data_IF_794964614861
#
_entry.id   IF_794964614861
#
_cell.length_a   1.000
_cell.length_b   1.000
_cell.length_c   1.000
_cell.angle_alpha   90.00
_cell.angle_beta   90.00
_cell.angle_gamma   90.00
#
_symmetry.space_group_name_H-M   'P 1'
#
loop_
_entity.id
_entity.type
_entity.pdbx_description
1 polymer ?
#
# COMPACT_ATOMS: atom_id res chain seq x y z
N UNK A 1 3.71 -17.50 1.32
CA UNK A 1 2.84 -18.54 1.68
C UNK A 1 1.48 -17.75 2.06
N UNK A 2 2.15 -15.90 1.32
CA UNK A 2 0.56 -15.19 1.67
C UNK A 2 -0.75 -15.33 0.67
N UNK A 3 -0.11 -15.66 -0.29
CA UNK A 3 -0.55 -16.10 -1.48
C UNK A 3 -2.01 -16.55 -1.02
N UNK A 4 -1.89 -18.10 -0.48
CA UNK A 4 -3.19 -18.66 0.03
C UNK A 4 -4.14 -18.41 0.98
N UNK A 5 -3.78 -17.34 1.96
CA UNK A 5 -4.56 -16.41 2.95
C UNK A 5 -5.64 -16.03 2.87
N UNK A 6 -5.60 -15.12 1.27
CA UNK A 6 -6.42 -14.39 0.82
C UNK A 6 -7.96 -14.77 -0.42
N UNK A 7 -7.60 -16.19 -0.73
CA UNK A 7 -8.28 -16.74 -1.81
C UNK A 7 -9.85 -16.81 -1.57
N UNK A 8 -10.56 -16.77 -0.41
CA UNK A 8 -11.87 -17.20 0.11
C UNK A 8 -12.35 -15.71 -0.17
N UNK A 9 -12.03 -14.41 0.09
CA UNK A 9 -13.04 -13.40 0.63
C UNK A 9 -13.73 -12.63 -0.40
N UNK A 10 -12.93 -12.47 -1.77
CA UNK A 10 -13.25 -11.26 -2.67
C UNK A 10 -13.37 -12.25 -4.03
N UNK A 11 -14.69 -12.38 -4.04
CA UNK A 11 -15.62 -12.78 -5.36
C UNK A 11 -16.32 -12.03 -5.31
N UNK A 12 -16.11 -10.68 -6.31
CA UNK A 12 -17.28 -9.80 -7.18
C UNK A 12 -17.47 -8.44 -6.14
N UNK A 13 -17.13 -7.67 -7.00
CA UNK A 13 -17.42 -6.62 -7.22
C UNK A 13 -16.69 -5.24 -7.33
N UNK A 14 -16.66 -5.04 -8.44
CA UNK A 14 -16.12 -3.81 -9.29
C UNK A 14 -17.54 -3.52 -9.77
N UNK A 15 -17.94 -2.96 -9.12
CA UNK A 15 -19.25 -1.72 -9.50
C UNK A 15 -18.65 -0.85 -9.97
N UNK A 16 -18.82 -0.41 -11.44
CA UNK A 16 -18.37 0.66 -11.78
C UNK A 16 -19.67 1.76 -12.14
N UNK A 17 -19.84 2.85 -11.32
CA UNK A 17 -20.92 3.53 -11.14
C UNK A 17 -20.84 4.21 -12.35
N UNK A 18 -21.47 3.79 -13.59
CA UNK A 18 -21.59 4.90 -14.94
C UNK A 18 -23.14 5.55 -14.61
N UNK A 19 -22.94 6.91 -14.61
CA UNK A 19 -23.80 7.95 -14.27
C UNK A 19 -24.37 8.25 -15.46
N UNK A 20 -25.69 8.05 -15.41
CA UNK A 20 -26.74 8.07 -16.61
C UNK A 20 -27.27 9.04 -16.39
N UNK A 21 -26.87 10.09 -17.28
CA UNK A 21 -28.01 11.48 -17.30
C UNK A 21 -28.66 11.42 -18.47
N UNK A 22 -29.96 11.91 -18.24
CA UNK A 22 -31.06 12.49 -19.31
C UNK A 22 -32.30 13.02 -18.29
N UNK A 23 -32.24 13.70 -18.25
CA UNK A 23 -33.10 14.21 -20.08
C UNK A 23 -34.27 15.13 -19.31
N UNK A 24 -34.35 16.30 -18.88
CA UNK A 24 -35.69 17.52 -19.66
C UNK A 24 -37.11 17.42 -18.82
N UNK A 25 -37.50 18.71 -18.82
CA UNK A 25 -39.01 19.17 -18.30
C UNK A 25 -39.13 20.24 -17.81
N UNK A 26 -39.51 21.04 -18.62
CA UNK A 26 -39.46 22.55 -18.13
C UNK A 26 -40.95 22.18 -17.52
N UNK A 27 -41.05 23.27 -16.45
CA UNK A 27 -42.63 24.40 -16.47
C UNK A 27 -42.86 25.25 -14.76
N UNK A 28 -42.77 26.64 -15.00
CA UNK A 28 -43.61 27.35 -14.60
C UNK A 28 -42.86 27.67 -12.85
N UNK A 29 -42.64 29.20 -13.16
CA UNK A 29 -42.69 29.94 -11.83
C UNK A 29 -43.64 30.26 -11.48
N UNK A 30 -43.73 30.33 -10.09
CA UNK A 30 -44.54 31.00 -9.12
C UNK A 30 -43.73 31.82 -8.16
N UNK A 31 -43.90 32.95 -8.03
CA UNK A 31 -43.35 33.90 -6.71
C UNK A 31 -44.14 34.13 -5.95
N UNK A 32 -43.50 34.25 -4.56
CA UNK A 32 -43.69 34.53 -3.42
C UNK A 32 -42.55 34.99 -2.54
N UNK A 33 -42.53 36.07 -2.28
CA UNK A 33 -41.52 36.44 -1.30
C UNK A 33 -41.70 36.14 -0.01
N UNK A 34 -40.70 35.90 0.53
CA UNK A 34 -40.84 35.89 1.86
C UNK A 34 -39.90 35.93 2.05
N UNK A 35 -39.25 37.40 2.92
CA UNK A 35 -38.26 37.80 3.83
C UNK A 35 -37.87 37.21 4.86
N UNK A 36 -36.93 36.18 4.47
CA UNK A 36 -36.41 35.39 5.94
C UNK A 36 -35.01 35.90 6.08
N UNK A 37 -34.88 36.74 6.86
CA UNK A 37 -33.40 36.96 7.41
C UNK A 37 -32.75 35.87 7.89
N UNK A 38 -31.92 35.66 6.97
CA UNK A 38 -30.87 34.18 6.78
C UNK A 38 -30.10 34.91 7.96
N UNK A 39 -29.84 34.10 9.38
CA UNK A 39 -28.74 33.88 10.29
C UNK A 39 -27.52 33.55 9.22
N UNK A 40 -26.66 34.12 9.53
CA UNK A 40 -24.96 34.06 9.04
C UNK A 40 -24.89 31.81 9.74
N UNK A 41 -24.90 31.07 8.59
CA UNK A 41 -24.59 29.66 9.36
C UNK A 41 -23.40 30.18 9.38
N UNK A 42 -22.78 29.76 10.44
CA UNK A 42 -21.48 29.91 11.08
C UNK A 42 -21.08 28.17 11.23
N UNK A 43 -20.19 27.83 10.17
CA UNK A 43 -19.69 27.12 9.75
C UNK A 43 -18.37 26.88 10.55
N UNK A 44 -18.92 26.38 12.08
CA UNK A 44 -17.91 26.13 13.21
C UNK A 44 -17.17 24.86 12.51
N UNK A 45 -16.01 24.90 11.91
CA UNK A 45 -14.63 23.42 11.87
C UNK A 45 -15.06 22.75 12.45
N UNK A 46 -15.41 21.69 11.48
CA UNK A 46 -15.50 20.41 12.51
C UNK A 46 -14.45 19.71 13.06
N UNK A 47 -14.19 19.52 14.17
CA UNK A 47 -13.18 19.81 14.96
C UNK A 47 -12.59 17.90 14.35
N UNK A 48 -11.16 18.13 14.41
CA UNK A 48 -10.23 17.04 13.34
C UNK A 48 -10.05 16.10 14.59
N UNK A 49 -10.38 14.50 14.11
CA UNK A 49 -10.80 13.44 15.27
C UNK A 49 -9.07 13.10 15.62
N UNK A 50 -8.87 13.80 16.68
CA UNK A 50 -7.01 13.89 17.35
C UNK A 50 -7.13 12.51 18.32
N UNK A 51 -8.09 11.72 18.61
CA UNK A 51 -8.73 10.91 19.80
C UNK A 51 -7.85 10.08 19.45
N UNK A 52 -7.14 9.43 18.46
CA UNK A 52 -6.01 8.04 18.36
C UNK A 52 -5.07 8.67 17.05
N UNK A 53 -4.90 10.03 16.80
CA UNK A 53 -3.51 10.19 16.07
C UNK A 53 -2.75 10.73 17.09
N UNK A 54 -1.44 10.96 16.74
CA UNK A 54 -0.33 11.29 17.48
C UNK A 54 -0.51 12.95 16.83
N UNK A 55 -0.40 13.55 18.27
CA UNK A 55 -1.30 15.06 17.84
C UNK A 55 0.32 15.58 17.81
N UNK A 56 1.76 15.36 17.81
CA UNK A 56 2.78 15.68 17.27
C UNK A 56 3.18 15.28 16.19
N UNK A 57 2.62 14.32 15.30
CA UNK A 57 2.98 13.53 14.05
C UNK A 57 2.69 15.13 13.23
N UNK A 58 3.68 15.82 12.51
CA UNK A 58 4.06 16.38 11.36
C UNK A 58 5.05 15.69 10.54
N UNK A 59 4.66 15.70 9.28
CA UNK A 59 5.62 15.19 8.28
C UNK A 59 6.82 15.91 8.33
N UNK A 60 7.95 15.66 8.03
CA UNK A 60 9.15 16.06 8.01
C UNK A 60 8.83 16.82 6.61
N UNK A 61 9.52 18.05 5.74
CA UNK A 61 9.81 17.85 4.68
C UNK A 61 10.44 17.81 3.69
N UNK A 62 9.72 17.29 2.70
CA UNK A 62 10.20 16.20 1.47
C UNK A 62 11.23 17.26 0.87
N UNK A 63 12.32 17.50 1.18
CA UNK A 63 13.41 17.96 0.36
C UNK A 63 14.55 17.71 0.95
N UNK A 64 14.84 16.95 2.08
CA UNK A 64 16.09 15.75 2.01
C UNK A 64 16.26 15.05 1.13
N UNK A 65 17.61 14.40 1.31
CA UNK A 65 18.35 13.35 0.36
C UNK A 65 17.70 11.96 0.49
N UNK A 66 17.33 11.94 1.97
CA UNK A 66 16.05 10.54 1.96
C UNK A 66 15.11 10.89 2.41
N UNK A 67 14.36 11.65 1.06
CA UNK A 67 12.70 11.84 1.72
C UNK A 67 12.46 12.13 0.08
N UNK A 68 10.97 11.38 -0.22
CA UNK A 68 9.97 11.60 -1.29
C UNK A 68 8.62 12.09 -0.99
N UNK A 69 8.10 13.40 -1.57
CA UNK A 69 6.41 13.41 -1.03
C UNK A 69 5.63 12.91 -1.84
N UNK A 70 4.89 12.17 -0.71
CA UNK A 70 3.64 11.49 -0.75
C UNK A 70 2.22 12.48 -1.09
N UNK A 71 1.70 11.79 -1.97
CA UNK A 71 0.18 12.39 -2.03
C UNK A 71 -0.79 11.90 -2.32
N UNK A 72 -1.88 11.47 -1.77
CA UNK A 72 -3.14 11.30 -1.90
C UNK A 72 -4.04 12.19 -2.69
N UNK A 73 -4.71 11.57 -3.42
CA UNK A 73 -5.43 12.65 -4.32
C UNK A 73 -6.61 12.07 -5.31
N UNK A 74 -7.16 12.59 -6.32
CA UNK A 74 -8.29 12.26 -7.47
C UNK A 74 -7.70 10.90 -7.85
N UNK A 75 -6.25 11.56 -8.63
CA UNK A 75 -5.71 10.70 -9.88
C UNK A 75 -5.86 9.37 -9.67
N UNK A 76 -6.35 8.60 -8.42
CA UNK A 76 -6.49 7.35 -7.89
C UNK A 76 -7.81 7.40 -8.29
N UNK A 77 -8.72 6.28 -8.88
CA UNK A 77 -10.45 6.22 -8.48
C UNK A 77 -10.36 5.66 -7.44
N UNK A 78 -9.51 5.04 -6.85
CA UNK A 78 -9.74 4.34 -5.46
C UNK A 78 -8.98 5.62 -4.43
N UNK A 79 -10.14 5.53 -3.10
CA UNK A 79 -9.69 6.46 -1.97
C UNK A 79 -8.32 6.07 -0.87
N UNK A 80 -7.35 6.91 -0.82
CA UNK A 80 -6.21 6.63 0.57
C UNK A 80 -5.61 5.84 0.15
N UNK A 81 -5.24 6.16 -1.34
CA UNK A 81 -3.79 5.92 -2.28
C UNK A 81 -3.00 6.93 -2.32
N UNK A 82 -1.73 6.00 -1.38
CA UNK A 82 -0.47 7.14 -1.13
C UNK A 82 0.43 7.05 -2.05
N UNK A 83 0.75 8.24 -2.95
CA UNK A 83 1.81 7.63 -4.18
C UNK A 83 2.84 8.67 -3.89
N UNK A 84 3.54 8.01 -4.66
CA UNK A 84 5.06 8.59 -4.69
C UNK A 84 5.50 8.92 -6.46
N UNK A 85 6.42 9.39 -6.69
CA UNK A 85 7.12 9.28 -8.32
C UNK A 85 8.62 8.63 -7.81
N UNK A 86 8.90 7.93 -8.87
CA UNK A 86 10.13 6.80 -8.70
C UNK A 86 10.65 6.94 -9.86
N UNK A 87 12.17 6.65 -10.09
CA UNK A 87 12.80 7.03 -11.22
C UNK A 87 13.89 5.28 -11.32
N UNK A 88 13.48 4.96 -12.52
CA UNK A 88 14.19 3.78 -12.79
C UNK A 88 14.86 4.20 -14.40
N UNK A 89 16.06 4.00 -14.52
CA UNK A 89 17.01 3.67 -15.24
C UNK A 89 17.62 2.56 -15.38
N UNK A 90 18.77 2.68 -16.50
CA UNK A 90 19.24 1.26 -17.20
C UNK A 90 20.45 0.83 -15.85
N UNK A 91 20.70 -0.38 -15.74
CA UNK A 91 21.32 -1.20 -14.60
C UNK A 91 22.76 -0.63 -14.93
N UNK A 92 23.37 -0.29 -13.68
CA UNK A 92 25.18 0.03 -13.79
C UNK A 92 25.62 1.28 -14.42
N UNK A 93 24.21 2.47 -14.09
CA UNK A 93 24.60 3.70 -14.53
C UNK A 93 24.87 4.60 -13.71
N UNK A 94 24.36 3.93 -12.41
CA UNK A 94 24.27 4.78 -11.08
C UNK A 94 23.11 5.51 -11.03
N UNK A 95 21.49 5.12 -11.79
CA UNK A 95 20.70 5.72 -12.09
C UNK A 95 20.79 7.08 -12.56
N UNK A 96 21.52 6.97 -14.03
CA UNK A 96 22.21 8.63 -15.14
C UNK A 96 21.79 8.49 -15.99
N UNK A 97 21.74 7.18 -16.55
CA UNK A 97 21.07 6.91 -18.21
C UNK A 97 20.10 6.02 -18.54
N UNK A 98 19.35 6.63 -19.61
CA UNK A 98 17.95 6.05 -20.14
C UNK A 98 17.15 6.09 -18.89
N UNK A 99 16.54 7.05 -18.15
CA UNK A 99 15.79 7.08 -17.18
C UNK A 99 14.48 7.11 -17.39
N UNK A 100 13.14 6.74 -16.93
CA UNK A 100 12.02 7.35 -16.53
C UNK A 100 11.78 7.59 -15.38
N UNK A 101 11.12 8.88 -14.85
CA UNK A 101 10.58 9.05 -13.79
C UNK A 101 8.76 8.54 -13.84
N UNK A 102 8.24 7.90 -13.13
CA UNK A 102 7.14 7.50 -13.10
C UNK A 102 6.51 8.06 -11.98
N UNK A 103 5.43 8.46 -11.76
CA UNK A 103 4.71 9.49 -11.05
C UNK A 103 3.66 8.64 -10.79
N UNK A 104 2.95 8.53 -9.85
CA UNK A 104 1.68 8.30 -9.10
C UNK A 104 2.20 6.57 -8.96
N UNK A 105 3.07 5.62 -8.23
CA UNK A 105 3.54 4.85 -7.72
C UNK A 105 2.85 4.36 -6.83
N UNK A 106 1.97 3.15 -6.01
CA UNK A 106 1.25 3.20 -4.87
C UNK A 106 2.59 3.06 -3.91
N UNK A 107 2.41 3.61 -2.98
CA UNK A 107 3.07 3.22 -1.26
C UNK A 107 2.72 2.14 -0.82
N UNK A 108 3.58 0.85 -0.95
CA UNK A 108 2.80 0.01 -0.03
C UNK A 108 3.34 -0.74 1.45
N UNK A 109 2.97 -0.78 2.12
CA UNK A 109 3.65 -1.45 3.21
C UNK A 109 3.41 -2.67 3.73
N UNK A 110 2.58 -3.61 3.20
CA UNK A 110 2.56 -4.75 3.56
C UNK A 110 2.92 -5.90 1.84
N UNK A 111 3.53 -5.31 1.06
CA UNK A 111 4.25 -5.69 -0.17
C UNK A 111 5.66 -5.39 -0.03
N UNK A 112 6.79 -6.25 -1.20
CA UNK A 112 7.96 -5.91 -0.92
C UNK A 112 8.62 -6.23 -2.65
N UNK A 113 8.91 -4.92 -2.88
CA UNK A 113 9.52 -4.57 -4.06
C UNK A 113 9.14 -4.12 -5.12
N UNK A 114 9.61 -3.42 -6.08
CA UNK A 114 9.12 -2.44 -7.05
C UNK A 114 8.66 -2.99 -8.28
N UNK A 115 7.10 -2.56 -8.26
CA UNK A 115 6.52 -3.41 -9.39
C UNK A 115 5.87 -2.37 -10.68
N UNK A 116 6.07 -2.41 -11.84
CA UNK A 116 5.47 -0.83 -12.77
C UNK A 116 5.08 -1.56 -13.62
N UNK A 117 3.77 -0.92 -14.87
CA UNK A 117 3.41 -1.07 -15.74
C UNK A 117 3.97 -1.09 -17.16
N UNK A 118 4.37 -2.08 -17.89
CA UNK A 118 4.98 -2.16 -19.06
C UNK A 118 4.78 0.06 -19.59
N UNK A 119 3.51 -0.24 -19.61
CA UNK A 119 3.18 1.17 -20.85
C UNK A 119 2.78 2.20 -19.80
N UNK A 120 4.37 2.86 -18.95
CA UNK A 120 4.55 3.88 -18.28
C UNK A 120 5.67 3.85 -17.82
N UNK A 121 6.82 2.94 -19.09
CA UNK A 121 8.43 2.94 -18.87
C UNK A 121 8.68 3.60 -20.04
N UNK A 122 8.47 4.51 -20.35
CA UNK A 122 9.23 5.01 -22.13
C UNK A 122 10.71 4.29 -22.10
N UNK A 123 11.28 3.86 -21.21
CA UNK A 123 12.76 3.44 -21.55
C UNK A 123 12.93 1.99 -21.40
N UNK A 124 11.55 1.17 -21.39
CA UNK A 124 11.75 -0.28 -20.65
C UNK A 124 13.10 -0.88 -21.34
N UNK A 125 12.81 -0.95 -23.00
CA UNK A 125 14.17 -1.46 -23.87
C UNK A 125 15.57 -1.34 -23.16
N UNK A 126 15.66 -0.37 -22.27
CA UNK A 126 17.30 -0.38 -21.49
C UNK A 126 17.16 -1.25 -20.53
N UNK A 127 15.94 -1.78 -19.51
CA UNK A 127 16.38 -2.51 -18.46
C UNK A 127 16.05 -3.86 -19.16
N UNK A 128 17.00 -5.06 -18.95
CA UNK A 128 17.66 -5.95 -19.26
C UNK A 128 16.21 -6.98 -18.38
N UNK A 129 15.77 -8.21 -19.51
CA UNK A 129 14.96 -9.08 -18.64
C UNK A 129 16.11 -9.92 -17.90
N UNK A 130 15.57 -10.43 -16.66
CA UNK A 130 16.38 -11.52 -15.49
C UNK A 130 16.06 -12.60 -16.21
N UNK A 131 17.31 -13.73 -16.57
CA UNK A 131 17.08 -15.18 -17.42
C UNK A 131 17.77 -15.95 -16.01
N UNK A 132 16.76 -17.20 -16.12
CA UNK A 132 17.60 -18.11 -15.95
C UNK A 132 17.96 -19.43 -16.75
N UNK A 133 18.80 -19.39 -17.23
CA UNK A 133 19.90 -20.01 -18.24
C UNK A 133 18.78 -18.95 -19.68
N UNK A 134 18.17 -19.83 -20.63
CA UNK A 134 17.86 -19.11 -21.85
C UNK A 134 15.90 -19.00 -21.60
N UNK A 135 15.42 -18.97 -20.67
CA UNK A 135 14.27 -18.28 -19.92
C UNK A 135 13.99 -17.39 -19.61
N UNK A 136 13.40 -16.50 -19.69
CA UNK A 136 12.75 -15.34 -19.00
C UNK A 136 12.29 -15.70 -17.69
N UNK A 137 12.93 -14.76 -16.40
CA UNK A 137 12.22 -14.75 -15.38
C UNK A 137 10.55 -14.09 -15.43
N UNK A 138 9.50 -14.58 -14.60
CA UNK A 138 8.17 -13.81 -14.65
C UNK A 138 7.91 -14.17 -13.23
N UNK A 139 7.31 -13.51 -12.85
CA UNK A 139 6.55 -13.34 -11.82
C UNK A 139 5.35 -13.02 -11.82
N UNK A 140 4.82 -13.84 -10.65
CA UNK A 140 3.27 -12.94 -10.43
C UNK A 140 2.82 -12.61 -8.86
N UNK A 141 2.65 -12.02 -8.48
CA UNK A 141 2.02 -11.46 -7.38
C UNK A 141 0.98 -11.13 -7.42
N UNK A 142 0.26 -11.54 -5.99
CA UNK A 142 -0.97 -11.49 -5.53
C UNK A 142 -1.58 -10.56 -4.77
N UNK A 143 -2.78 -9.66 -4.67
CA UNK A 143 -3.30 -8.49 -4.16
C UNK A 143 -4.34 -8.93 -3.67
N UNK A 144 -5.31 -8.41 -2.29
CA UNK A 144 -6.37 -7.72 -2.21
C UNK A 144 -7.67 -7.86 -3.40
N UNK A 145 -7.42 -7.14 -4.38
CA UNK A 145 -7.17 -6.21 -5.35
C UNK A 145 -7.50 -7.22 -7.07
N UNK A 146 -6.52 -8.33 -6.39
CA UNK A 146 -6.34 -9.03 -7.71
C UNK A 146 -4.86 -9.71 -7.82
N UNK A 147 -4.19 -9.92 -8.81
CA UNK A 147 -2.72 -10.42 -9.33
C UNK A 147 -1.97 -9.69 -10.53
N UNK A 148 -1.01 -9.39 -10.23
CA UNK A 148 0.10 -8.64 -11.45
C UNK A 148 0.67 -10.02 -12.04
N UNK A 149 0.66 -10.22 -13.00
CA UNK A 149 1.97 -10.90 -13.98
C UNK A 149 2.71 -9.99 -14.74
N UNK A 150 4.17 -10.24 -14.93
CA UNK A 150 5.01 -9.75 -15.68
C UNK A 150 6.56 -10.46 -15.98
N UNK A 151 7.30 -9.80 -16.43
CA UNK A 151 9.10 -10.11 -16.17
C UNK A 151 9.41 -9.58 -15.00
N UNK A 152 10.34 -9.96 -14.77
CA UNK A 152 11.39 -9.56 -14.05
C UNK A 152 12.81 -8.69 -14.64
N UNK A 153 13.19 -7.62 -14.15
CA UNK A 153 13.88 -7.02 -15.37
C UNK A 153 14.80 -6.29 -14.27
N UNK A 154 16.18 -6.15 -14.27
CA UNK A 154 17.17 -5.18 -13.57
C UNK A 154 16.83 -4.08 -14.24
N UNK A 155 16.87 -2.96 -13.16
CA UNK A 155 17.21 -1.36 -13.11
C UNK A 155 18.02 -0.96 -12.04
N UNK A 156 18.26 0.18 -12.20
CA UNK A 156 18.63 1.07 -11.30
C UNK A 156 17.53 2.06 -10.53
N UNK A 157 17.30 1.73 -9.72
CA UNK A 157 15.84 2.59 -8.81
C UNK A 157 16.88 3.81 -7.89
N UNK A 158 15.95 4.92 -8.41
CA UNK A 158 15.85 5.90 -7.66
C UNK A 158 15.02 6.82 -6.92
N UNK A 159 15.23 7.01 -5.55
CA UNK A 159 13.93 7.50 -5.31
C UNK A 159 14.73 9.12 -4.27
N UNK A 160 14.59 10.10 -4.59
CA UNK A 160 14.92 11.33 -4.27
C UNK A 160 16.96 11.20 -4.69
N UNK A 161 17.63 11.03 -3.30
CA UNK A 161 19.15 11.26 -3.67
C UNK A 161 19.54 9.80 -3.72
N UNK A 162 18.71 9.11 -3.09
CA UNK A 162 18.73 7.57 -2.48
C UNK A 162 18.88 6.34 -3.92
N UNK A 163 19.73 5.50 -4.20
CA UNK A 163 20.03 4.99 -5.43
C UNK A 163 20.01 3.64 -4.93
N UNK A 164 19.31 2.82 -5.71
CA UNK A 164 19.51 1.33 -5.45
C UNK A 164 19.99 0.78 -6.70
N UNK A 165 21.04 -0.35 -6.77
CA UNK A 165 21.80 -0.37 -8.01
C UNK A 165 21.30 -1.54 -8.22
N UNK A 166 21.26 -1.86 -10.03
CA UNK A 166 20.65 -3.31 -10.21
C UNK A 166 19.72 -4.37 -9.38
N UNK A 167 18.66 -3.34 -9.51
CA UNK A 167 17.43 -3.84 -8.87
C UNK A 167 16.49 -4.81 -9.82
N UNK A 168 16.20 -6.07 -8.92
CA UNK A 168 15.41 -7.10 -9.77
C UNK A 168 13.93 -6.24 -9.55
N UNK A 169 13.26 -5.96 -10.85
CA UNK A 169 11.66 -5.08 -10.22
C UNK A 169 10.99 -6.25 -11.56
N UNK A 170 9.43 -6.06 -10.87
CA UNK A 170 8.56 -6.57 -12.10
C UNK A 170 8.20 -5.67 -12.98
N UNK A 171 8.03 -6.07 -14.49
CA UNK A 171 7.42 -5.10 -15.67
C UNK A 171 6.06 -5.95 -15.52
N UNK A 172 5.10 -5.24 -15.42
CA UNK A 172 3.90 -5.86 -15.34
C UNK A 172 3.11 -5.57 -17.03
N UNK A 173 2.77 -6.52 -17.11
CA UNK A 173 1.94 -6.90 -18.76
C UNK A 173 3.27 -6.39 -19.85
N UNK A 174 4.62 -6.74 -19.58
CA UNK A 174 5.52 -6.55 -20.61
C UNK A 174 5.46 -7.06 -21.63
N UNK A 175 5.65 -6.83 -22.70
CA UNK A 175 5.11 -7.41 -24.38
C UNK A 175 6.45 -7.95 -24.90
N UNK A 176 7.42 -8.49 -23.71
CA UNK A 176 8.12 -9.91 -23.75
C UNK A 176 7.73 -10.63 -23.39
N UNK A 177 6.56 -10.89 -22.69
CA UNK A 177 6.37 -12.07 -22.23
C UNK A 177 4.82 -12.31 -23.31
N UNK A 178 4.96 -12.81 -24.03
CA UNK A 178 3.77 -13.66 -25.36
C UNK A 178 2.90 -14.92 -24.87
N UNK A 179 4.20 -15.30 -23.76
CA UNK A 179 3.23 -16.55 -23.15
C UNK A 179 1.97 -16.33 -22.46
N UNK A 180 0.99 -17.09 -22.80
CA UNK A 180 -0.51 -17.37 -21.47
C UNK A 180 0.24 -17.42 -19.91
N UNK A 181 -0.77 -16.58 -19.51
CA UNK A 181 -0.94 -16.33 -17.59
C UNK A 181 -1.10 -17.98 -17.05
N UNK A 182 0.08 -18.56 -16.62
CA UNK A 182 -0.30 -19.94 -15.80
C UNK A 182 -1.66 -19.66 -14.91
N UNK A 183 -2.37 -20.89 -15.21
CA UNK A 183 -3.51 -20.66 -14.18
C UNK A 183 -3.83 -21.97 -13.65
N UNK A 184 -4.52 -22.48 -12.76
CA UNK A 184 -4.69 -23.63 -11.97
C UNK A 184 -3.65 -23.43 -10.76
N UNK A 185 -3.69 -24.60 -9.92
CA UNK A 185 -3.64 -25.08 -8.56
C UNK A 185 -1.45 -24.37 -8.68
N UNK A 186 -1.21 -24.43 -9.87
CA UNK A 186 0.45 -23.87 -9.78
C UNK A 186 0.72 -23.03 -10.21
N UNK A 187 -0.80 -22.08 -10.79
CA UNK A 187 -0.69 -21.17 -11.75
C UNK A 187 -0.72 -19.71 -10.80
N UNK A 188 -0.72 -18.83 -11.80
CA UNK A 188 -0.87 -17.07 -10.74
C UNK A 188 -2.43 -16.72 -9.96
N UNK A 189 -2.56 -16.72 -8.93
CA UNK A 189 -3.98 -17.18 -8.22
C UNK A 189 -4.59 -16.72 -8.78
N UNK A 190 -5.97 -16.91 -8.18
CA UNK A 190 -7.16 -16.62 -8.84
C UNK A 190 -7.88 -15.57 -8.54
N UNK A 191 -8.05 -14.52 -9.55
CA UNK A 191 -8.56 -12.94 -9.40
C UNK A 191 -8.48 -12.23 -10.04
N UNK A 192 -8.50 -10.81 -10.51
CA UNK A 192 -8.53 -9.84 -11.69
C UNK A 192 -7.28 -9.92 -11.63
N UNK A 193 -6.91 -10.03 -13.01
CA UNK A 193 -5.68 -9.82 -13.76
C UNK A 193 -5.32 -8.27 -14.47
N UNK A 194 -4.63 -7.53 -13.61
CA UNK A 194 -4.15 -6.58 -13.96
C UNK A 194 -3.38 -6.06 -14.52
N UNK A 195 -3.52 -5.56 -15.53
CA UNK A 195 -2.79 -5.62 -16.33
C UNK A 195 -2.71 -3.98 -17.51
N UNK A 196 -3.18 -2.97 -16.81
CA UNK A 196 -3.69 -1.43 -16.78
C UNK A 196 -3.43 -0.46 -15.88
N UNK A 197 -2.72 0.17 -15.37
CA UNK A 197 -2.55 1.05 -14.66
C UNK A 197 -4.59 1.48 -13.54
N UNK A 198 -5.14 1.68 -14.95
CA UNK A 198 -6.75 1.54 -14.11
C UNK A 198 -6.76 0.79 -13.63
N UNK A 199 -6.91 -0.73 -14.01
CA UNK A 199 -7.22 -2.00 -13.47
C UNK A 199 -6.44 -2.06 -11.48
N UNK A 200 -5.53 -0.95 -11.50
CA UNK A 200 -4.52 -1.04 -10.21
C UNK A 200 -5.48 0.05 -9.49
N UNK A 201 -5.30 1.30 -10.26
CA UNK A 201 -5.52 2.43 -9.94
C UNK A 201 -4.27 3.08 -9.21
N UNK A 202 -2.89 2.33 -9.82
CA UNK A 202 -1.69 3.70 -10.01
C UNK A 202 -1.24 3.11 -10.97
N UNK A 203 0.07 3.82 -11.15
CA UNK A 203 1.34 3.41 -12.50
C UNK A 203 2.28 2.55 -11.89
N UNK A 204 1.87 1.78 -10.70
CA UNK A 204 2.95 0.84 -9.93
C UNK A 204 2.51 0.33 -8.73
N UNK A 205 3.70 -0.66 -7.67
CA UNK A 205 3.64 -0.63 -6.71
C UNK A 205 4.83 -0.46 -6.31
N UNK A 206 5.51 0.45 -5.43
CA UNK A 206 6.29 0.61 -4.04
C UNK A 206 6.28 -0.18 -2.67
N UNK A 207 6.64 -1.45 -3.20
CA UNK A 207 6.68 -2.11 -1.75
C UNK A 207 7.77 -2.52 -0.84
N UNK A 208 8.04 -1.79 0.22
CA UNK A 208 8.36 -1.08 0.78
C UNK A 208 8.03 -1.67 2.83
N UNK A 209 7.60 -2.75 2.48
CA UNK A 209 7.91 -3.41 3.90
C UNK A 209 8.78 -3.85 4.27
N UNK A 210 8.53 -4.88 5.61
CA UNK A 210 9.77 -5.22 6.72
C UNK A 210 10.34 -6.08 5.92
N UNK A 211 9.84 -7.13 4.45
CA UNK A 211 11.09 -8.12 4.20
C UNK A 211 11.43 -7.35 3.29
N UNK A 212 12.96 -7.84 2.60
CA UNK A 212 13.90 -7.62 1.89
C UNK A 212 13.61 -8.32 0.23
N UNK A 213 13.20 -9.22 0.61
CA UNK A 213 12.15 -9.82 -0.90
C UNK A 213 11.09 -10.03 -0.64
N UNK A 214 10.26 -10.16 -1.86
CA UNK A 214 8.39 -10.75 -2.09
C UNK A 214 8.23 -12.37 -1.39
N UNK A 215 9.58 -12.86 -1.98
CA UNK A 215 9.20 -14.54 -2.17
C UNK A 215 10.54 -15.29 -0.49
N UNK A 216 11.97 -14.72 -0.87
CA UNK A 216 12.88 -15.53 0.14
C UNK A 216 13.37 -16.50 -0.14
N UNK A 217 13.24 -16.80 1.02
CA UNK A 217 13.97 -18.01 0.68
C UNK A 217 13.08 -19.18 0.36
N UNK A 218 12.09 -19.26 0.57
CA UNK A 218 11.25 -20.02 0.02
C UNK A 218 11.18 -20.39 -1.34
N UNK A 219 11.06 -19.05 -2.17
CA UNK A 219 11.29 -19.30 -3.60
C UNK A 219 12.47 -19.62 -4.02
N UNK A 220 13.79 -19.59 -3.32
CA UNK A 220 14.88 -20.01 -3.63
C UNK A 220 15.07 -21.60 -3.02
N UNK A 221 14.33 -22.29 -1.97
CA UNK A 221 15.09 -23.83 -1.74
C UNK A 221 13.40 -24.46 -2.19
N UNK A 222 12.51 -23.92 -2.93
CA UNK A 222 11.15 -25.02 -3.67
C UNK A 222 10.36 -23.79 -4.63
N UNK A 223 9.51 -25.01 -5.00
CA UNK A 223 8.50 -24.02 -6.01
C UNK A 223 7.01 -23.30 -5.04
N UNK A 224 7.37 -22.64 -4.71
CA UNK A 224 5.82 -21.82 -4.60
C UNK A 224 5.22 -21.14 -5.20
N UNK A 225 4.03 -22.07 -5.30
CA UNK A 225 2.61 -21.93 -6.32
C UNK A 225 2.46 -20.27 -6.52
N UNK A 226 1.95 -20.44 -7.56
CA UNK A 226 1.69 -18.56 -8.18
C UNK A 226 2.90 -17.67 -7.79
N UNK A 227 3.94 -17.88 -7.70
CA UNK A 227 4.94 -16.94 -7.63
C UNK A 227 5.67 -16.68 -8.41
N UNK A 228 7.04 -17.42 -9.14
CA UNK A 228 8.06 -17.12 -9.57
C UNK A 228 7.97 -18.59 -10.94
N UNK A 229 8.24 -17.91 -12.11
CA UNK A 229 7.84 -18.65 -12.97
C UNK A 229 8.99 -18.98 -14.10
N UNK A 230 9.42 -19.50 -15.15
CA UNK A 230 10.92 -19.44 -15.90
C UNK A 230 9.62 -19.65 -17.34
N UNK A 231 9.74 -18.76 -18.20
CA UNK A 231 9.29 -18.55 -19.68
C UNK A 231 9.99 -18.34 -20.76
N UNK A 232 9.42 -19.82 -21.66
CA UNK A 232 9.67 -19.39 -23.10
C UNK A 232 8.50 -18.71 -23.68
N UNK A 233 8.80 -18.55 -25.24
CA UNK A 233 8.06 -17.71 -25.87
C UNK A 233 6.41 -18.61 -25.83
N UNK A 234 6.60 -19.64 -25.73
CA UNK A 234 4.72 -19.91 -25.53
C UNK A 234 4.29 -20.92 -24.65
N UNK A 235 5.40 -20.87 -23.20
CA UNK A 235 4.85 -21.43 -22.22
C UNK A 235 5.76 -20.94 -20.95
N UNK A 236 5.05 -20.93 -19.85
CA UNK A 236 5.69 -20.70 -18.66
C UNK A 236 5.61 -21.77 -17.68
N UNK A 237 6.68 -22.28 -16.54
CA UNK A 237 6.39 -23.37 -15.81
C UNK A 237 6.86 -22.64 -14.51
N UNK A 238 6.19 -23.25 -13.59
CA UNK A 238 6.53 -22.79 -11.75
C UNK A 238 8.29 -22.84 -11.62
N UNK A 239 8.97 -21.84 -11.38
CA UNK A 239 10.30 -22.35 -11.10
C UNK A 239 11.14 -21.74 -9.40
N UNK A 240 12.17 -22.48 -8.66
CA UNK A 240 12.94 -21.55 -7.84
C UNK A 240 13.99 -20.95 -9.04
N UNK A 241 13.74 -19.65 -7.87
CA UNK A 241 14.40 -18.25 -8.04
C UNK A 241 15.11 -17.94 -7.25
N UNK A 242 16.77 -17.88 -7.51
CA UNK A 242 17.39 -17.57 -6.60
C UNK A 242 16.68 -16.00 -5.66
N UNK A 243 17.35 -15.59 -4.72
CA UNK A 243 17.86 -14.41 -3.98
C UNK A 243 17.70 -13.02 -4.63
N UNK A 244 18.46 -13.38 -4.89
CA UNK A 244 19.38 -12.24 -5.80
C UNK A 244 18.27 -11.95 -7.19
N UNK A 245 17.64 -12.51 -7.69
CA UNK A 245 17.15 -12.56 -8.97
C UNK A 245 15.36 -12.50 -8.84
N UNK A 246 15.03 -12.50 -7.66
CA UNK A 246 13.49 -12.27 -6.91
C UNK A 246 13.15 -10.61 -7.06
N UNK A 247 12.20 -9.99 -6.91
CA UNK A 247 11.60 -8.80 -6.85
C UNK A 247 12.01 -8.48 -5.58
N UNK A 248 12.96 -6.97 -5.69
CA UNK A 248 13.52 -6.47 -4.03
C UNK A 248 12.70 -5.70 -3.60
N UNK A 249 13.03 -4.96 -2.42
CA UNK A 249 12.31 -4.01 -2.01
C UNK A 249 13.64 -3.18 -2.46
N UNK A 250 13.71 -1.97 -2.87
CA UNK A 250 14.46 -1.09 -3.23
C UNK A 250 15.75 -0.31 -1.94
N UNK A 251 14.75 -0.45 -1.57
CA UNK A 251 15.09 0.70 0.05
C UNK A 251 16.29 -0.73 0.77
N UNK A 252 16.57 -1.23 0.75
CA UNK A 252 17.47 -2.61 1.12
C UNK A 252 18.89 -2.67 0.44
N UNK A 253 18.83 -1.87 -0.88
CA UNK A 253 20.01 -1.62 -1.80
C UNK A 253 20.55 -0.21 -2.07
N UNK A 254 20.16 0.60 -0.70
CA UNK A 254 20.85 2.29 -1.07
C UNK A 254 22.33 1.87 0.09
N UNK A 255 22.85 2.54 -0.23
CA UNK A 255 23.88 2.78 0.33
C UNK A 255 24.05 3.01 1.72
N UNK A 256 23.29 4.22 2.26
CA UNK A 256 22.88 5.04 3.59
C UNK A 256 21.33 4.62 3.74
N UNK A 257 20.84 4.93 4.70
CA UNK A 257 19.50 4.62 4.33
C UNK A 257 18.47 3.68 4.52
N UNK A 258 19.19 2.51 4.34
CA UNK A 258 18.64 0.87 4.10
C UNK A 258 17.78 -0.08 4.98
N UNK A 259 18.03 0.32 6.09
CA UNK A 259 17.31 -0.14 7.12
C UNK A 259 15.80 -0.65 7.80
N UNK A 260 15.23 0.24 7.31
CA UNK A 260 13.58 0.73 7.03
C UNK A 260 13.39 2.07 6.78
N UNK A 261 11.95 2.47 6.56
CA UNK A 261 11.34 3.19 6.34
C UNK A 261 10.06 4.22 7.16
N UNK A 262 9.89 5.06 7.23
CA UNK A 262 9.13 5.88 7.83
C UNK A 262 7.98 6.26 7.06
N UNK A 263 6.26 5.66 7.18
CA UNK A 263 5.65 6.53 6.23
C UNK A 263 4.72 8.16 7.35
N UNK A 264 4.80 8.93 6.72
CA UNK A 264 4.22 9.98 7.95
C UNK A 264 2.90 10.83 6.73
N UNK A 265 2.11 10.58 7.42
CA UNK A 265 1.00 11.82 7.28
C UNK A 265 0.69 12.67 7.45
N UNK A 266 0.24 13.68 7.06
CA UNK A 266 -0.76 14.82 7.94
C UNK A 266 -1.78 14.16 8.18
N UNK A 267 -2.63 14.66 9.04
CA UNK A 267 -3.77 14.86 9.60
C UNK A 267 -5.04 15.37 8.48
N UNK A 268 -5.79 14.27 8.57
CA UNK A 268 -7.23 14.82 7.70
C UNK A 268 -8.21 14.73 8.72
N UNK A 269 -9.30 16.03 8.01
CA UNK A 269 -10.71 15.73 8.76
C UNK A 269 -11.29 14.86 8.74
N UNK A 270 -12.42 14.37 9.96
CA UNK A 270 -13.07 13.05 10.40
C UNK A 270 -14.71 13.23 8.72
N UNK A 271 -14.41 14.19 8.10
CA UNK A 271 -15.19 14.66 6.89
C UNK A 271 -14.40 13.68 5.95
N UNK A 272 -13.59 13.51 6.26
CA UNK A 272 -12.39 13.69 4.90
C UNK A 272 -12.09 14.91 4.38
N UNK A 273 -10.69 14.71 3.37
CA UNK A 273 -10.49 15.54 2.56
C UNK A 273 -10.23 15.84 1.25
N UNK A 274 -10.19 16.49 0.51
CA UNK A 274 -10.01 16.66 -1.14
C UNK A 274 -8.49 15.69 -1.34
N UNK A 275 -7.30 16.25 -0.86
CA UNK A 275 -6.08 15.82 -0.98
C UNK A 275 -5.46 15.76 0.75
N UNK A 276 -4.29 14.55 0.41
CA UNK A 276 -3.67 14.77 1.82
C UNK A 276 -2.29 14.72 1.36
N UNK A 277 -1.18 14.95 2.09
CA UNK A 277 0.34 14.93 2.00
C UNK A 277 0.77 14.25 3.15
N UNK A 278 1.76 13.73 3.13
CA UNK A 278 2.70 13.02 3.48
C UNK A 278 4.36 13.13 3.07
N UNK A 279 5.28 12.59 3.76
CA UNK A 279 6.67 12.16 3.50
C UNK A 279 6.67 10.29 3.82
N UNK A 280 7.25 9.99 2.65
CA UNK A 280 8.24 9.02 2.89
C UNK A 280 9.70 9.38 3.29
N UNK A 281 10.26 8.58 4.41
CA UNK A 281 11.56 8.72 4.90
C UNK A 281 12.32 7.53 4.96
N UNK A 282 13.37 7.41 4.35
CA UNK A 282 14.29 6.45 3.84
C UNK A 282 15.48 6.30 5.15
N UNK A 283 15.61 5.21 5.95
CA UNK A 283 16.53 4.90 6.91
C UNK A 283 15.53 4.77 8.36
N UNK A 284 16.31 4.56 9.49
CA UNK A 284 15.41 4.95 10.84
C UNK A 284 16.46 5.16 11.58
N UNK A 285 16.72 5.92 12.49
CA UNK A 285 17.62 6.31 13.65
C UNK A 285 19.31 6.61 12.56
N UNK A 286 19.21 6.70 11.59
CA UNK A 286 20.68 7.15 10.13
C UNK A 286 20.83 8.47 10.09
N UNK A 287 19.72 9.41 10.32
CA UNK A 287 19.93 10.67 10.18
C UNK A 287 19.03 11.81 11.28
N UNK A 288 19.06 13.25 11.41
CA UNK A 288 18.61 13.89 12.19
C UNK A 288 16.64 13.85 11.88
N UNK A 289 16.35 13.40 10.70
CA UNK A 289 15.15 13.37 10.08
C UNK A 289 14.03 12.17 10.48
N UNK A 290 15.23 11.23 10.44
CA UNK A 290 14.50 9.75 11.00
C UNK A 290 14.74 9.07 12.24
N UNK A 291 14.64 9.89 13.42
CA UNK A 291 14.76 9.47 14.47
C UNK A 291 13.46 8.65 14.89
N UNK A 292 13.80 7.36 15.86
CA UNK A 292 12.59 6.64 16.16
C UNK A 292 13.02 7.11 17.94
N UNK A 293 14.94 6.77 17.91
CA UNK A 293 15.27 6.90 19.53
C UNK A 293 14.77 8.14 20.11
N UNK A 294 13.84 8.44 21.13
CA UNK A 294 13.37 9.72 22.20
C UNK A 294 11.93 9.53 21.42
N UNK A 295 11.72 9.12 20.35
CA UNK A 295 10.09 8.86 20.81
C UNK A 295 9.11 7.62 21.78
N UNK A 296 8.42 8.27 21.78
CA UNK A 296 7.12 7.13 22.70
C UNK A 296 6.68 5.90 21.62
N UNK A 297 6.95 5.54 20.69
CA UNK A 297 6.68 4.84 20.24
C UNK A 297 6.28 3.03 21.00
N UNK A 298 5.06 3.20 20.19
CA UNK A 298 4.63 1.24 20.30
C UNK A 298 5.48 0.54 19.35
N UNK A 299 6.19 -0.31 19.95
CA UNK A 299 7.46 -0.95 18.82
C UNK A 299 6.75 -2.70 18.68
N UNK A 300 6.19 -2.85 17.98
CA UNK A 300 5.89 -4.22 17.11
C UNK A 300 6.70 -5.23 16.47
N UNK A 301 7.70 -5.85 16.83
CA UNK A 301 8.14 -7.00 16.08
C UNK A 301 7.44 -7.72 15.13
N UNK A 302 7.67 -7.90 14.14
CA UNK A 302 6.27 -9.01 13.20
C UNK A 302 7.28 -10.05 12.70
N UNK A 303 6.69 -11.10 12.29
CA UNK A 303 7.24 -11.36 11.15
C UNK A 303 7.75 -11.20 10.35
N UNK A 304 8.59 -11.86 9.20
CA UNK A 304 9.35 -11.08 7.80
C UNK A 304 8.09 -11.04 7.13
N UNK A 305 7.41 -11.18 7.61
CA UNK A 305 6.23 -10.61 6.30
C UNK A 305 5.31 -9.46 6.89
N UNK A 306 5.43 -8.89 8.33
CA UNK A 306 4.66 -8.21 9.08
C UNK A 306 3.47 -8.46 9.60
N UNK A 307 3.20 -9.94 9.50
CA UNK A 307 2.28 -10.09 10.29
C UNK A 307 2.84 -10.62 11.51
N UNK A 308 1.12 -10.04 12.26
CA UNK A 308 1.10 -10.36 14.04
C UNK A 308 -0.10 -10.79 14.36
N UNK A 309 -0.14 -11.61 15.29
CA UNK A 309 -1.65 -11.86 16.05
C UNK A 309 -2.38 -10.93 16.46
N UNK A 310 -3.70 -10.90 16.22
CA UNK A 310 -4.97 -10.36 17.10
C UNK A 310 -5.61 -10.97 17.59
N UNK A 311 -6.71 -9.66 18.72
CA UNK A 311 -8.01 -10.41 18.91
C UNK A 311 -8.42 -8.90 19.21
N UNK A 312 -9.43 -9.26 18.36
CA UNK A 312 -10.80 -8.13 18.00
C UNK A 312 -12.37 -9.13 18.25
N UNK A 313 -13.69 -7.96 18.66
CA UNK A 313 -14.76 -8.34 18.82
C UNK A 313 -14.56 -9.99 19.74
N UNK A 314 -13.57 -10.68 20.24
CA UNK A 314 -13.76 -11.67 20.77
C UNK A 314 -12.91 -12.79 19.85
N UNK A 315 -12.86 -12.39 18.76
CA UNK A 315 -12.18 -13.30 17.63
C UNK A 315 -10.70 -13.39 17.78
N UNK A 316 -9.69 -14.32 17.57
CA UNK A 316 -8.51 -14.29 17.52
C UNK A 316 -7.96 -14.49 15.78
N UNK A 317 -7.13 -13.35 15.67
CA UNK A 317 -6.41 -13.66 14.23
C UNK A 317 -4.85 -13.97 14.34
N UNK A 318 -4.67 -15.26 14.41
CA UNK A 318 -3.11 -15.76 14.09
C UNK A 318 -2.56 -15.46 12.77
N UNK A 319 -1.38 -14.63 12.94
CA UNK A 319 -0.87 -13.75 11.73
C UNK A 319 -1.63 -13.55 10.61
N UNK A 320 -2.40 -12.92 11.18
CA UNK A 320 -3.91 -12.24 9.99
C UNK A 320 -3.87 -10.91 10.19
N UNK A 321 -3.18 -9.64 11.40
CA UNK A 321 -3.12 -8.70 11.23
C UNK A 321 -1.54 -7.45 11.40
N UNK A 322 -2.27 -6.79 10.03
CA UNK A 322 -1.17 -6.06 10.01
C UNK A 322 -1.42 -4.65 9.64
N UNK A 323 -0.13 -3.79 9.40
CA UNK A 323 -0.84 -2.54 9.03
C UNK A 323 -0.15 -2.09 7.49
N UNK A 324 -1.13 -1.61 6.88
CA UNK A 324 -1.08 -1.44 5.10
C UNK A 324 -1.36 -0.32 4.49
N UNK A 325 0.04 0.38 4.09
CA UNK A 325 -0.46 2.09 3.48
C UNK A 325 -1.06 1.66 2.20
N UNK A 326 -1.10 0.33 1.40
CA UNK A 326 -1.53 -0.03 0.30
C UNK A 326 -2.91 0.21 0.27
N UNK A 327 -3.41 -0.24 1.29
CA UNK A 327 -4.75 -0.93 1.93
C UNK A 327 -5.71 0.32 1.68
N UNK A 328 -6.72 0.59 0.70
CA UNK A 328 -7.44 1.87 0.97
C UNK A 328 -8.49 2.44 2.19
N UNK A 329 -9.12 1.35 3.10
CA UNK A 329 -9.60 1.24 4.39
C UNK A 329 -9.30 0.42 5.79
N UNK A 330 -9.98 0.39 6.76
CA UNK A 330 -9.62 -0.21 7.79
C UNK A 330 -10.23 -1.61 7.24
N UNK A 331 -10.04 -2.56 7.44
CA UNK A 331 -10.38 -3.89 6.65
C UNK A 331 -10.32 -4.92 8.07
N UNK A 332 -11.74 -5.15 8.94
CA UNK A 332 -11.91 -5.82 9.98
C UNK A 332 -13.26 -7.00 9.39
N UNK A 333 -14.06 -7.67 10.32
CA UNK A 333 -14.77 -8.46 10.64
C UNK A 333 -15.56 -7.76 12.14
N UNK A 334 -17.08 -6.76 11.94
CA UNK A 334 -17.26 -6.30 12.72
C UNK A 334 -18.68 -7.23 12.95
N UNK A 335 -19.31 -7.47 13.65
CA UNK A 335 -20.15 -8.23 14.33
C UNK A 335 -21.39 -7.16 14.47
N UNK A 336 -21.28 -5.87 15.09
CA UNK A 336 -21.85 -4.98 16.16
C UNK A 336 -22.11 -3.69 14.73
N UNK A 337 -21.22 -3.54 13.96
CA UNK A 337 -21.76 -2.59 12.59
C UNK A 337 -22.29 -2.71 11.56
N UNK A 338 -22.93 -2.34 11.14
CA UNK A 338 -24.15 -1.63 9.87
C UNK A 338 -23.15 -2.23 8.71
N UNK A 339 -23.54 -2.72 7.81
CA UNK A 339 -22.47 -2.75 6.69
C UNK A 339 -23.41 -2.73 5.15
N UNK A 340 -22.91 -1.80 3.99
CA UNK A 340 -23.59 -1.83 2.64
C UNK A 340 -23.30 -2.98 1.71
N UNK A 341 -24.46 -3.57 1.27
CA UNK A 341 -24.24 -4.87 -0.01
C UNK A 341 -22.32 -4.49 -0.78
N UNK A 342 -22.02 -3.67 -0.66
CA UNK A 342 -20.56 -3.61 -1.56
C UNK A 342 -19.89 -3.82 -0.31
N UNK A 343 -20.28 -3.95 1.06
CA UNK A 343 -19.06 -4.12 2.09
C UNK A 343 -18.67 -3.43 3.02
N UNK A 344 -18.68 -2.28 2.72
CA UNK A 344 -18.26 -0.67 3.26
C UNK A 344 -19.37 -0.68 4.26
N UNK A 345 -18.93 -0.55 5.58
CA UNK A 345 -19.38 -0.03 6.65
C UNK A 345 -19.93 1.35 6.85
N UNK A 346 -20.96 1.35 7.27
CA UNK A 346 -22.50 2.30 7.74
C UNK A 346 -23.05 2.65 9.10
N UNK A 347 -21.92 2.59 9.97
CA UNK A 347 -22.46 3.25 10.99
C UNK A 347 -23.12 4.40 11.59
N UNK A 348 -24.49 4.34 12.38
CA UNK A 348 -25.86 5.67 12.06
C UNK A 348 -24.89 6.52 12.84
N UNK A 349 -23.47 6.81 13.61
CA UNK A 349 -22.88 7.95 14.06
C UNK A 349 -21.23 7.33 13.98
N UNK A 350 -20.14 8.07 13.86
CA UNK A 350 -18.76 7.76 14.22
C UNK A 350 -18.27 6.70 14.97
N UNK A 351 -18.08 5.65 15.28
CA UNK A 351 -17.69 4.62 15.87
C UNK A 351 -16.19 4.39 16.76
N UNK A 352 -16.01 4.63 17.59
CA UNK A 352 -14.32 3.93 18.28
C UNK A 352 -14.66 2.55 18.51
N UNK A 353 -13.66 1.96 17.88
CA UNK A 353 -13.10 0.07 18.11
C UNK A 353 -11.64 0.39 18.77
N UNK A 354 -10.96 -0.43 19.55
CA UNK A 354 -10.15 -1.23 19.20
C UNK A 354 -9.67 -2.45 18.99
N UNK A 355 -8.39 -2.97 19.06
CA UNK A 355 -8.11 -4.34 18.27
C UNK A 355 -6.73 -4.23 20.16
N UNK A 356 -6.54 -5.87 20.10
CA UNK A 356 -5.16 -5.95 20.65
C UNK A 356 -4.55 -6.62 19.69
N UNK A 357 -3.31 -5.87 19.51
CA UNK A 357 -2.00 -6.71 18.88
C UNK A 357 -1.03 -7.31 19.28
N UNK A 358 -1.18 -8.80 19.45
CA UNK A 358 0.32 -9.39 19.54
C UNK A 358 1.46 -9.30 18.86
N UNK A 359 2.82 -8.96 19.11
CA UNK A 359 3.64 -8.61 18.20
C UNK A 359 4.32 -10.44 18.81
N UNK A 360 5.56 -10.28 17.62
CA UNK A 360 6.44 -11.89 17.20
C UNK A 360 7.39 -11.97 18.76
N UNK A 361 6.97 -11.08 19.74
CA UNK A 361 7.89 -11.27 21.14
C UNK A 361 7.20 -11.31 22.10
N UNK A 362 6.02 -11.71 21.82
CA UNK A 362 4.64 -11.78 22.56
C UNK A 362 3.79 -10.20 23.34
N UNK A 363 4.79 -8.82 22.93
CA UNK A 363 4.71 -8.13 23.15
C UNK A 363 2.76 -8.07 22.83
N UNK A 364 2.34 -6.82 23.48
CA UNK A 364 0.83 -6.81 23.02
C UNK A 364 0.55 -4.98 22.93
N UNK A 365 -0.40 -4.52 22.17
CA UNK A 365 -0.39 -3.03 21.91
C UNK A 365 -1.93 -2.96 21.98
N UNK A 366 -2.49 -1.93 22.32
CA UNK A 366 -4.17 -1.63 22.15
C UNK A 366 -4.23 -0.60 20.69
N UNK A 367 -4.43 -1.37 19.62
CA UNK A 367 -4.54 -0.07 18.18
C UNK A 367 -6.23 0.50 18.48
N UNK A 368 -6.30 1.38 18.27
CA UNK A 368 -7.67 2.38 18.55
C UNK A 368 -7.74 2.77 16.91
N UNK A 369 -9.15 2.85 16.83
CA UNK A 369 -9.49 3.41 15.29
C UNK A 369 -10.69 3.83 15.18
N UNK A 370 -11.16 4.55 14.21
CA UNK A 370 -13.01 5.31 14.39
C UNK A 370 -13.40 4.72 12.83
N UNK A 371 -14.64 4.25 12.48
CA UNK A 371 -15.16 4.30 11.46
C UNK A 371 -16.61 5.00 11.89
N UNK A 372 -16.38 5.84 10.36
CA UNK A 372 -17.88 6.68 10.18
C UNK A 372 -18.52 6.05 8.83
N UNK A 373 -19.67 6.63 8.55
CA UNK A 373 -20.75 5.63 7.81
C UNK A 373 -19.77 6.17 6.26
N UNK A 374 -19.61 5.20 5.70
CA UNK A 374 -18.91 5.16 4.65
C UNK A 374 -19.89 6.15 3.58
N UNK A 375 -21.03 5.63 3.35
CA UNK A 375 -21.85 6.30 2.18
C UNK A 375 -22.05 8.29 2.71
N UNK A 376 -21.64 8.69 3.34
CA UNK A 376 -21.43 10.16 3.95
C UNK A 376 -20.01 10.32 3.41
N UNK A 377 -19.17 9.44 3.97
CA UNK A 377 -17.79 9.81 3.33
C UNK A 377 -17.46 10.21 1.90
N UNK A 378 -18.41 8.82 0.93
CA UNK A 378 -17.57 8.38 -0.52
C UNK A 378 -18.17 9.99 -1.23
N UNK A 379 -19.60 9.93 -0.48
CA UNK A 379 -20.79 11.15 -1.13
C UNK A 379 -19.97 12.53 -1.15
N UNK A 380 -19.09 12.45 -0.01
CA UNK A 380 -18.63 14.16 0.07
C UNK A 380 -17.21 14.94 -1.02
N UNK A 381 -17.34 13.46 -2.41
CA UNK A 381 -16.39 13.45 -2.96
C UNK A 381 -15.03 13.85 -2.59
N UNK A 382 -14.34 13.55 -1.80
CA UNK A 382 -12.82 13.52 -0.79
C UNK A 382 -12.66 11.94 -0.98
N UNK A 383 -11.14 12.59 -1.07
CA UNK A 383 -10.10 11.28 -1.23
C UNK A 383 -9.31 10.61 -0.33
N UNK A 384 -8.89 11.40 0.91
CA UNK A 384 -8.33 11.20 2.24
C UNK A 384 -9.20 10.90 3.32
N UNK A 385 -9.19 9.89 4.02
CA UNK A 385 -10.37 9.32 4.86
C UNK A 385 -9.46 8.77 6.28
N UNK A 386 -9.85 9.10 7.40
CA UNK A 386 -9.27 8.39 8.45
C UNK A 386 -10.09 7.45 9.05
N UNK A 387 -11.02 7.06 8.68
CA UNK A 387 -11.96 6.23 9.57
C UNK A 387 -12.76 5.73 8.50
N UNK A 388 -12.52 5.13 7.16
CA UNK A 388 -13.21 4.28 5.93
C UNK A 388 -12.97 2.75 6.59
N UNK A 389 -14.01 2.08 7.01
CA UNK A 389 -13.90 0.60 7.53
C UNK A 389 -14.82 -0.06 5.92
N UNK A 390 -14.26 -1.32 5.99
CA UNK A 390 -14.70 -2.80 5.28
C UNK A 390 -14.67 -3.02 5.61
N UNK A 391 -15.78 -4.59 5.47
CA UNK A 391 -15.70 -5.85 6.02
C UNK A 391 -14.63 -6.82 5.27
N UNK A 392 -13.93 -7.37 6.26
CA UNK A 392 -13.18 -8.59 6.17
C UNK A 392 -12.81 -9.62 6.79
N UNK A 393 -12.98 -11.16 6.59
CA UNK A 393 -13.47 -11.84 7.40
C UNK A 393 -12.68 -12.70 7.73
N UNK A 394 -11.37 -13.08 6.98
CA UNK A 394 -10.30 -13.63 8.08
C UNK A 394 -8.74 -13.00 8.70
N UNK A 395 -8.84 -11.42 8.75
CA UNK A 395 -8.04 -10.89 9.32
C UNK A 395 -8.36 -9.37 10.06
N UNK A 396 -7.55 -8.58 10.50
CA UNK A 396 -7.61 -7.28 10.34
C UNK A 396 -6.40 -6.15 9.97
N UNK A 397 -6.79 -5.75 8.88
CA UNK A 397 -6.15 -5.09 7.86
C UNK A 397 -6.45 -3.64 8.25
N UNK A 398 -5.09 -3.00 9.17
CA UNK A 398 -5.13 -1.68 9.20
C UNK A 398 -4.92 -0.66 8.63
N UNK A 399 -5.21 -0.12 7.17
CA UNK A 399 -4.61 0.83 5.88
C UNK A 399 -4.59 2.03 6.19
N UNK A 400 -5.06 2.57 5.25
CA UNK A 400 -4.50 3.84 4.97
C UNK A 400 -4.91 4.86 5.93
N UNK A 401 -6.17 4.64 6.85
CA UNK A 401 -7.09 5.74 7.03
C UNK A 401 -6.44 6.17 8.82
N UNK A 402 -5.40 4.70 9.00
CA UNK A 402 -4.88 5.10 10.35
C UNK A 402 -3.66 5.57 9.76
N UNK A 403 -2.99 6.17 9.06
CA UNK A 403 -1.42 6.76 9.03
C UNK A 403 -1.91 8.02 8.83
N UNK A 404 -2.91 8.64 9.02
CA UNK A 404 -3.39 10.08 8.68
C UNK A 404 -3.08 10.48 10.28
N UNK A 405 -2.12 11.74 10.42
CA UNK A 405 -1.42 12.34 12.05
C UNK A 405 -0.67 11.17 13.04
N UNK A 406 -0.22 10.40 11.71
CA UNK A 406 1.16 9.46 12.04
C UNK A 406 2.09 9.58 11.54
N UNK A 407 3.03 9.02 12.32
CA UNK A 407 4.87 8.58 11.69
C UNK A 407 4.70 7.30 12.27
N UNK A 408 4.49 6.03 10.88
CA UNK A 408 4.45 4.71 10.80
C UNK A 408 6.03 4.23 10.46
N UNK A 409 6.80 3.55 11.30
CA UNK A 409 7.77 3.10 11.11
C UNK A 409 7.91 1.42 10.63
N UNK A 410 8.96 1.16 9.68
CA UNK A 410 8.94 -0.42 8.88
C UNK A 410 10.56 -0.45 9.30
N UNK A 411 11.00 -0.95 10.01
CA UNK A 411 12.16 -2.32 10.24
C UNK A 411 12.17 -2.93 9.33
N UNK A 412 13.39 -3.06 8.29
CA UNK A 412 13.73 -3.86 7.45
C UNK A 412 14.35 -5.35 7.92
N UNK A 413 14.05 -6.15 7.46
CA UNK A 413 14.77 -8.10 8.10
C UNK A 413 15.99 -7.67 7.54
N UNK A 414 16.80 -7.90 8.60
CA UNK A 414 18.39 -8.40 7.95
C UNK A 414 19.31 -7.55 7.69
N UNK A 415 18.58 -6.13 8.07
CA UNK A 415 19.49 -4.39 8.07
C UNK A 415 19.84 -4.13 8.98
N UNK A 416 20.50 -3.61 9.01
CA UNK A 416 20.97 -2.51 10.14
C UNK A 416 20.30 -2.22 11.62
N UNK A 417 20.90 -2.93 13.10
CA UNK A 417 19.22 -2.20 13.62
C UNK A 417 19.38 -0.75 14.33
N UNK A 418 18.04 -0.36 14.48
CA UNK A 418 17.64 0.85 14.75
C UNK A 418 17.77 1.27 16.32
N UNK A 419 17.47 2.04 16.73
CA UNK A 419 17.25 2.09 18.26
C UNK A 419 15.91 0.65 19.18
N UNK A 420 15.03 0.84 17.88
CA UNK A 420 14.02 -0.53 18.11
C UNK A 420 14.71 -2.13 18.15
N UNK A 421 15.57 -1.97 17.54
CA UNK A 421 16.72 -3.41 17.96
C UNK A 421 16.57 -3.10 15.97
N UNK A 422 16.81 -5.03 15.61
CA UNK A 422 17.10 -5.31 14.35
C UNK A 422 15.54 -5.40 13.97
N UNK A 423 15.23 -5.30 12.24
CA UNK A 423 13.99 -5.69 12.01
C UNK A 423 13.52 -7.39 12.10
N UNK A 424 12.88 -8.04 11.68
CA UNK A 424 11.54 -6.95 10.64
C UNK A 424 10.57 -6.48 12.38
N UNK A 425 9.78 -5.47 12.13
CA UNK A 425 8.97 -4.63 13.42
C UNK A 425 8.26 -3.59 12.30
N UNK A 426 7.10 -3.21 12.84
CA UNK A 426 6.26 -1.85 12.94
C UNK A 426 6.30 -1.41 13.76
N UNK A 427 6.65 0.29 14.03
CA UNK A 427 6.59 1.11 15.49
C UNK A 427 5.43 2.04 14.83
N UNK A 428 5.20 2.78 16.01
CA UNK A 428 4.21 4.11 15.68
C UNK A 428 3.85 5.00 16.97
N UNK A 429 3.65 5.94 16.64
CA UNK A 429 3.54 6.96 18.60
C UNK A 429 1.53 6.99 18.24
N UNK A 430 1.33 6.59 19.89
CA UNK A 430 0.07 6.32 19.94
C UNK A 430 0.02 7.88 21.11
N UNK A 431 -1.30 8.46 20.45
CA UNK A 431 -2.20 9.71 21.99
C UNK A 431 -2.54 8.40 23.18
#
# INVERSE_FOLDING_TARGET
MRALKWILAVSGMCVALAGCGGGGGSSNASTNSASGTSTPVTNTPVALSTAFADPTAVPVSSGSANTVPIVVSSFSIKRNFPMVSVKVCAPGTGAALNCSVIDNVLVDTESFGLRLFASVIPTLNSLPLQMQGAQNVAECESFGSGNTWGTVRTADVSLSSEVALNVPIQVIADPSLSATIPTGINGCLTGTNMTTPTDLGANGILGIGTSPNDCGAACQNGLVAGAYYVCTVSSCTPAQVNIVDQVTNPVTKFTTDNNGVIVEMAQVPDTGAATATGTLVFGIDTQSNNALSGTNATILPTNIWGDMDAVFEGRTYSKGAFFDSGSSGLYFQSTTLSKASNGFYTPTAPTGLSAVFTAANSATATVKFNVSNSVTLINSGNYAFNNLGVALFNGIDIGMPFFYGRHMYYGISGQSPSSAGAGPYVAYVSS
#
